data_IF_228525916260
#
_entry.id   IF_228525916260
#
_cell.length_a   1.000
_cell.length_b   1.000
_cell.length_c   1.000
_cell.angle_alpha   90.00
_cell.angle_beta   90.00
_cell.angle_gamma   90.00
#
_symmetry.space_group_name_H-M   'P 1'
#
loop_
_entity.id
_entity.type
_entity.pdbx_description
1 polymer ?
#
# COMPACT_ATOMS: atom_id res chain seq x y z
N UNK A 1 4.30 -2.06 -6.77
CA UNK A 1 3.10 -1.77 -7.50
C UNK A 1 2.52 -2.79 -8.92
N UNK A 2 3.17 -4.17 -8.25
CA UNK A 2 3.18 -4.81 -9.65
C UNK A 2 1.50 -5.20 -9.89
N UNK A 3 0.50 -4.96 -8.51
CA UNK A 3 -0.69 -5.45 -8.42
C UNK A 3 -1.65 -4.42 -9.41
N UNK A 4 -1.11 -3.23 -9.08
CA UNK A 4 -1.72 -1.83 -9.57
C UNK A 4 -1.46 -1.71 -10.92
N UNK A 5 0.19 -2.44 -11.70
CA UNK A 5 0.11 -2.45 -12.99
C UNK A 5 -0.65 -3.82 -13.51
N UNK A 6 -0.62 -4.57 -13.24
CA UNK A 6 -1.37 -5.79 -13.70
C UNK A 6 -2.83 -5.39 -13.59
N UNK A 7 -3.72 -4.80 -12.55
CA UNK A 7 -4.90 -4.23 -13.11
C UNK A 7 -4.98 -2.97 -14.24
N UNK A 8 -4.25 -2.15 -14.48
CA UNK A 8 -3.90 -1.55 -15.45
C UNK A 8 -3.75 -1.74 -16.45
N UNK A 9 -3.23 -3.06 -16.79
CA UNK A 9 -2.64 -3.57 -18.02
C UNK A 9 -4.17 -4.68 -18.83
N UNK A 10 -5.02 -4.85 -17.76
CA UNK A 10 -6.25 -5.77 -17.80
C UNK A 10 -7.38 -5.05 -18.20
N UNK A 11 -7.60 -4.12 -17.51
CA UNK A 11 -8.94 -2.67 -17.67
C UNK A 11 -7.96 -2.16 -19.34
N UNK A 12 -6.96 -1.90 -19.25
CA UNK A 12 -6.24 -1.18 -21.09
C UNK A 12 -6.67 -2.43 -22.18
N UNK A 13 -6.63 -3.65 -21.19
CA UNK A 13 -7.13 -5.04 -22.77
C UNK A 13 -8.87 -4.55 -22.89
N UNK A 14 -9.68 -4.29 -21.88
CA UNK A 14 -10.92 -4.53 -21.63
C UNK A 14 -10.86 -3.50 -21.90
N UNK A 15 -10.65 -2.20 -22.91
CA UNK A 15 -11.42 -0.59 -22.99
C UNK A 15 -11.47 0.06 -22.40
N UNK A 16 -11.20 -0.23 -20.72
CA UNK A 16 -12.29 1.02 -19.97
C UNK A 16 -11.77 2.20 -19.90
N UNK A 17 -12.49 2.73 -20.03
CA UNK A 17 -12.38 4.38 -19.68
C UNK A 17 -11.30 4.96 -18.39
N UNK A 18 -10.69 5.50 -18.33
CA UNK A 18 -9.96 6.27 -16.97
C UNK A 18 -10.73 6.71 -16.30
N UNK A 19 -12.49 7.10 -16.57
CA UNK A 19 -13.17 7.30 -16.07
C UNK A 19 -13.92 6.13 -15.20
N UNK A 20 -14.22 5.16 -15.59
CA UNK A 20 -15.05 4.12 -14.99
C UNK A 20 -13.79 3.23 -14.42
N UNK A 21 -12.30 3.22 -14.58
CA UNK A 21 -11.17 2.69 -13.84
C UNK A 21 -11.15 3.69 -12.17
N UNK A 22 -11.46 4.80 -12.83
CA UNK A 22 -11.30 6.39 -11.54
C UNK A 22 -13.31 5.40 -10.33
N UNK A 23 -14.17 5.66 -11.31
CA UNK A 23 -15.44 5.09 -10.56
C UNK A 23 -15.17 3.45 -9.93
N UNK A 24 -14.74 2.86 -10.22
CA UNK A 24 -14.97 1.32 -9.64
C UNK A 24 -13.44 1.57 -8.36
N UNK A 25 -12.04 2.25 -8.48
CA UNK A 25 -11.46 2.15 -7.76
C UNK A 25 -12.30 3.11 -6.06
N UNK A 26 -12.97 4.24 -6.43
CA UNK A 26 -13.53 4.85 -5.70
C UNK A 26 -14.54 4.69 -4.94
N UNK A 27 -14.58 3.14 -4.84
CA UNK A 27 -15.68 2.09 -4.32
C UNK A 27 -15.21 1.07 -3.81
N UNK A 28 -13.65 1.04 -3.71
CA UNK A 28 -12.88 0.37 -3.37
C UNK A 28 -12.38 0.32 -1.52
N UNK A 29 -12.29 -0.34 -0.65
CA UNK A 29 -11.88 -0.11 0.62
C UNK A 29 -10.73 -1.71 0.24
N UNK A 30 -9.46 -0.96 0.84
CA UNK A 30 -8.57 -1.88 1.45
C UNK A 30 -7.96 -2.15 2.17
N UNK A 31 -7.64 -3.35 2.81
CA UNK A 31 -7.49 -3.78 3.68
C UNK A 31 -5.65 -4.32 3.48
N UNK A 32 -4.97 -3.61 4.23
CA UNK A 32 -3.50 -4.39 3.97
C UNK A 32 -2.75 -4.18 5.60
N UNK A 33 -1.74 -5.08 5.85
CA UNK A 33 -1.02 -5.19 6.86
C UNK A 33 -0.09 -4.22 7.62
N UNK A 34 0.58 -3.57 6.36
CA UNK A 34 1.46 -2.52 7.07
C UNK A 34 1.35 -1.44 5.92
N UNK A 35 1.44 -0.22 6.95
CA UNK A 35 0.83 1.29 6.52
C UNK A 35 1.53 1.29 4.72
N UNK A 36 0.81 1.82 3.96
CA UNK A 36 1.29 1.72 2.66
C UNK A 36 2.66 3.15 2.25
N UNK A 37 3.47 2.56 1.82
CA UNK A 37 4.79 3.28 1.37
C UNK A 37 4.57 4.28 0.65
N UNK A 38 4.92 5.56 1.01
CA UNK A 38 5.32 6.82 0.03
C UNK A 38 4.62 6.91 -0.81
N UNK A 39 5.17 6.00 -2.37
CA UNK A 39 5.20 5.54 -2.97
C UNK A 39 3.64 4.78 -3.37
N UNK A 40 3.24 4.08 -2.50
CA UNK A 40 1.57 3.18 -2.59
C UNK A 40 0.71 4.19 -2.34
N UNK A 41 0.74 5.42 -1.50
CA UNK A 41 -0.23 6.10 -0.81
C UNK A 41 -0.01 7.31 -1.98
N UNK A 42 0.90 7.70 -2.67
CA UNK A 42 0.79 8.42 -3.97
C UNK A 42 -0.31 7.93 -4.93
N UNK A 43 0.24 6.30 -5.66
CA UNK A 43 -0.89 5.96 -6.34
C UNK A 43 -2.50 5.44 -5.87
N UNK A 44 -2.45 5.19 -4.85
CA UNK A 44 -3.39 5.08 -4.37
C UNK A 44 -4.59 6.26 -4.49
N UNK A 45 -4.12 7.74 -3.76
CA UNK A 45 -4.49 8.92 -3.88
C UNK A 45 -4.90 9.29 -5.74
N UNK A 46 -3.79 8.67 -6.49
CA UNK A 46 -4.45 8.93 -8.00
C UNK A 46 -5.35 8.62 -8.57
N UNK A 47 -5.26 6.83 -7.90
CA UNK A 47 -6.55 5.97 -8.29
C UNK A 47 -7.62 6.61 -7.65
N UNK A 48 -7.76 7.54 -6.78
CA UNK A 48 -8.82 7.80 -5.87
C UNK A 48 -9.74 6.57 -4.91
N UNK A 49 -8.99 5.73 -4.21
CA UNK A 49 -9.50 4.84 -3.49
C UNK A 49 -10.58 5.19 -2.45
N UNK A 50 -11.54 5.32 -2.15
CA UNK A 50 -12.73 5.49 -0.75
C UNK A 50 -11.94 4.97 0.38
N UNK A 51 -11.27 3.97 1.09
CA UNK A 51 -10.46 3.91 2.44
C UNK A 51 -9.35 2.76 2.18
N UNK A 52 -8.65 2.85 3.43
CA UNK A 52 -7.48 2.12 3.65
C UNK A 52 -7.23 1.68 5.00
N UNK A 53 -7.73 0.73 4.98
CA UNK A 53 -7.07 -0.06 6.51
C UNK A 53 -6.08 -0.72 6.79
N UNK A 54 -5.05 -0.57 8.02
CA UNK A 54 -4.11 -1.15 8.15
C UNK A 54 -3.71 -1.75 9.64
N UNK A 55 -2.87 -2.78 9.69
CA UNK A 55 -2.46 -2.60 10.94
C UNK A 55 -1.47 -1.85 11.98
N UNK A 56 -0.18 -2.00 11.30
CA UNK A 56 0.81 -1.01 11.70
C UNK A 56 1.44 -0.08 11.31
N UNK A 57 1.79 0.98 11.81
CA UNK A 57 2.14 1.58 11.25
C UNK A 57 3.89 1.10 10.13
N UNK A 58 4.32 2.43 9.08
CA UNK A 58 5.48 2.03 8.81
C UNK A 58 6.31 3.34 8.60
N UNK A 59 6.87 3.05 10.00
CA UNK A 59 8.15 3.59 10.53
C UNK A 59 9.53 4.11 9.72
N UNK A 60 9.66 3.37 8.50
CA UNK A 60 10.88 4.02 7.70
C UNK A 60 10.57 4.44 6.10
N UNK A 61 9.00 4.29 5.86
CA UNK A 61 9.00 4.23 4.67
C UNK A 61 7.39 5.03 4.72
N UNK A 62 6.18 5.10 5.34
CA UNK A 62 5.07 5.05 5.40
C UNK A 62 4.83 7.01 4.90
N UNK A 63 3.71 6.63 4.23
CA UNK A 63 3.08 7.88 2.91
C UNK A 63 1.64 7.87 3.37
N UNK A 64 0.78 8.06 4.83
CA UNK A 64 -0.09 7.70 5.61
C UNK A 64 -0.01 8.51 6.83
N UNK A 65 1.15 8.90 7.27
CA UNK A 65 1.22 9.73 8.67
C UNK A 65 2.41 9.30 9.42
N UNK A 66 3.28 7.97 8.75
CA UNK A 66 4.08 7.74 9.88
C UNK A 66 5.43 8.87 9.29
N UNK A 67 5.63 9.27 7.74
CA UNK A 67 6.77 9.60 7.00
C UNK A 67 6.33 10.96 6.69
N UNK A 68 5.27 10.57 5.37
CA UNK A 68 4.06 11.66 4.72
C UNK A 68 3.07 11.26 4.91
N UNK A 69 2.37 12.35 4.68
CA UNK A 69 0.94 12.55 5.10
C UNK A 69 0.25 12.62 3.44
N UNK A 70 0.43 11.78 2.25
CA UNK A 70 -0.22 11.52 0.85
C UNK A 70 -1.58 11.46 0.98
N UNK A 71 -2.29 10.51 1.64
CA UNK A 71 -3.90 10.36 1.48
C UNK A 71 -4.84 11.38 2.29
N UNK A 72 -3.99 12.93 2.87
CA UNK A 72 -4.50 13.47 3.03
C UNK A 72 -4.44 14.87 2.24
N UNK A 73 -3.84 15.06 1.19
CA UNK A 73 -3.99 15.79 -0.05
C UNK A 73 -5.29 16.16 -0.93
N UNK A 74 -5.62 17.16 -0.11
CA UNK A 74 -7.64 17.62 -0.43
C UNK A 74 -7.05 19.35 -0.55
N UNK A 75 -6.43 20.23 -1.42
CA UNK A 75 -6.45 21.40 -1.67
C UNK A 75 -4.95 21.24 -2.30
N UNK A 76 -5.68 21.55 -4.21
CA UNK A 76 -5.48 22.64 -4.84
C UNK A 76 -6.09 22.80 -5.98
N UNK A 77 -7.02 23.83 -6.34
CA UNK A 77 -7.86 24.07 -7.55
C UNK A 77 -7.29 23.59 -8.97
N UNK A 78 -8.06 22.52 -9.87
CA UNK A 78 -8.05 23.26 -11.34
C UNK A 78 -6.66 23.53 -11.79
N UNK A 79 -5.50 23.23 -11.90
CA UNK A 79 -4.92 23.69 -12.53
C UNK A 79 -4.48 23.17 -13.73
N UNK A 80 -5.28 23.14 -15.32
CA UNK A 80 -5.52 22.80 -16.06
C UNK A 80 -3.68 22.17 -16.99
N UNK A 81 -4.17 20.43 -16.48
CA UNK A 81 -3.23 19.74 -17.33
C UNK A 81 -2.72 18.33 -15.92
N UNK A 82 -2.94 19.09 -14.95
CA UNK A 82 -3.01 18.03 -13.60
C UNK A 82 -4.14 17.16 -13.26
N UNK A 83 -3.72 15.99 -13.43
CA UNK A 83 -4.96 14.95 -12.61
C UNK A 83 -5.20 15.40 -11.19
N UNK A 84 -7.16 15.12 -10.98
CA UNK A 84 -7.05 15.54 -9.48
C UNK A 84 -6.29 14.47 -8.05
N UNK A 85 -5.19 14.78 -6.91
CA UNK A 85 -4.98 14.11 -6.09
C UNK A 85 -6.14 14.40 -5.50
N UNK A 86 -6.92 12.79 -5.12
CA UNK A 86 -7.94 12.83 -4.18
C UNK A 86 -7.30 12.09 -2.98
N UNK A 87 -7.93 12.67 -1.38
CA UNK A 87 -7.34 12.13 -0.47
C UNK A 87 -8.37 10.90 -0.88
N UNK A 88 -7.90 9.96 0.11
CA UNK A 88 -8.69 8.99 1.07
C UNK A 88 -8.51 8.35 2.14
N UNK A 89 -9.60 7.67 3.11
CA UNK A 89 -9.44 7.74 4.44
C UNK A 89 -8.62 7.02 5.14
N UNK A 90 -7.53 7.29 6.02
CA UNK A 90 -6.84 6.00 6.76
C UNK A 90 -7.20 5.63 8.17
N UNK A 91 -7.23 4.46 8.18
CA UNK A 91 -7.71 3.94 9.54
C UNK A 91 -6.43 2.71 9.96
N UNK A 92 -5.96 3.21 11.04
CA UNK A 92 -4.81 2.32 11.43
C UNK A 92 -4.98 1.31 12.55
N UNK A 93 -4.21 0.20 13.09
CA UNK A 93 -4.06 -0.42 14.12
C UNK A 93 -5.34 -1.94 14.12
N UNK A 94 -5.76 -2.30 13.00
CA UNK A 94 -6.44 -3.28 12.42
C UNK A 94 -5.70 -4.69 12.33
N UNK A 95 -5.79 -5.24 13.77
CA UNK A 95 -5.04 -6.72 14.19
C UNK A 95 -3.58 -6.38 14.47
N UNK A 96 -3.39 -5.20 14.65
CA UNK A 96 -2.22 -4.83 15.06
C UNK A 96 -1.25 -5.93 15.51
N UNK A 97 -1.39 -6.27 16.56
CA UNK A 97 -0.53 -7.59 17.43
C UNK A 97 -0.17 -9.05 16.26
N UNK A 98 -1.42 -9.42 15.48
CA UNK A 98 -1.30 -10.48 15.08
C UNK A 98 0.04 -9.66 13.60
N UNK A 99 0.00 -8.46 13.02
CA UNK A 99 0.68 -8.16 12.31
C UNK A 99 2.21 -7.83 12.34
N UNK A 100 2.55 -7.57 13.48
CA UNK A 100 3.73 -7.52 14.39
C UNK A 100 4.24 -8.67 14.32
N UNK A 101 3.09 -9.91 15.13
CA UNK A 101 4.13 -11.50 15.08
C UNK A 101 4.45 -11.72 13.82
N UNK A 102 3.43 -11.45 12.76
CA UNK A 102 4.08 -11.80 11.22
C UNK A 102 5.29 -11.18 10.66
N UNK A 103 5.31 -10.06 11.02
CA UNK A 103 6.75 -9.45 10.81
C UNK A 103 7.69 -9.65 11.47
N UNK A 104 7.72 -10.26 12.73
CA UNK A 104 8.50 -10.30 13.90
C UNK A 104 9.16 -11.46 13.31
N UNK A 105 8.37 -12.84 12.64
CA UNK A 105 8.34 -14.20 12.60
C UNK A 105 8.98 -14.26 11.27
N UNK A 106 8.57 -13.04 9.99
CA UNK A 106 9.37 -12.59 9.10
C UNK A 106 11.11 -12.59 9.25
N UNK A 107 11.24 -11.31 10.22
CA UNK A 107 12.94 -11.10 10.58
C UNK A 107 13.23 -11.82 10.98
N UNK A 108 12.82 -12.74 11.72
CA UNK A 108 13.44 -13.91 12.63
C UNK A 108 14.38 -15.15 12.23
N UNK A 109 13.10 -15.76 10.72
CA UNK A 109 13.87 -16.83 9.73
C UNK A 109 14.62 -15.97 8.94
N UNK A 110 15.18 -14.98 8.79
CA UNK A 110 16.32 -14.42 7.79
C UNK A 110 15.96 -14.67 6.41
N UNK A 111 17.15 -14.18 5.60
CA UNK A 111 16.82 -14.45 4.00
C UNK A 111 17.07 -15.71 3.55
N UNK A 112 16.85 -16.79 3.44
CA UNK A 112 17.52 -17.92 2.95
C UNK A 112 18.16 -18.07 1.65
N UNK A 113 18.11 -16.65 0.62
CA UNK A 113 18.59 -16.84 -0.82
C UNK A 113 19.90 -15.54 -0.58
N UNK A 114 20.09 -15.42 0.74
CA UNK A 114 21.15 -14.12 1.30
C UNK A 114 22.78 -15.04 0.97
N UNK A 115 23.07 -14.52 -0.50
CA UNK A 115 25.03 -15.34 -0.58
C UNK A 115 25.59 -15.53 0.68
N UNK A 116 25.49 -14.39 1.14
CA UNK A 116 26.52 -13.70 2.87
C UNK A 116 25.39 -13.45 3.97
N UNK A 117 24.75 -14.79 4.58
CA UNK A 117 23.98 -13.88 6.08
C UNK A 117 24.40 -13.19 6.36
N UNK A 118 23.71 -12.10 6.78
CA UNK A 118 24.76 -11.37 8.28
C UNK A 118 24.14 -11.78 9.04
N UNK A 119 23.13 -12.43 9.67
CA UNK A 119 22.41 -12.95 10.58
C UNK A 119 21.88 -14.92 10.09
N UNK A 120 22.62 -15.93 11.27
CA UNK A 120 22.38 -16.81 11.56
C UNK A 120 21.04 -17.31 10.45
N UNK A 121 20.41 -18.33 9.85
CA UNK A 121 18.63 -18.34 9.92
C UNK A 121 18.27 -19.50 10.68
N UNK A 122 16.90 -19.34 11.33
CA UNK A 122 16.64 -20.19 11.81
C UNK A 122 16.14 -21.42 11.03
N UNK A 123 16.65 -22.32 11.69
CA UNK A 123 16.10 -23.74 10.93
C UNK A 123 14.98 -24.13 11.00
N UNK A 124 14.35 -24.27 10.63
CA UNK A 124 12.37 -24.44 10.57
C UNK A 124 12.21 -26.19 10.86
N UNK A 125 12.19 -26.75 12.13
CA UNK A 125 12.35 -28.30 12.20
C UNK A 125 10.16 -28.45 11.08
N UNK A 126 10.66 -29.15 10.02
CA UNK A 126 9.46 -29.65 8.92
C UNK A 126 9.19 -30.37 9.96
N UNK A 127 8.38 -30.11 10.79
CA UNK A 127 7.29 -31.26 11.06
C UNK A 127 6.07 -31.63 9.86
#
# INVERSE_FOLDING_TARGET
MEAVDNLLEMWQRDKLLKVEVAKKFSQCILYITCEPCIMCAAVLSFLGVKEVYYGCANEKFGGCGSILSLHSSCSEPFIRDKVPQRGFKCTEGLMASEVFFLFRSFYEQGNLNAPKPHRPLVQKKVE
#
